data_IF_294048716640
#
_entry.id   IF_294048716640
#
_cell.length_a   1.000
_cell.length_b   1.000
_cell.length_c   1.000
_cell.angle_alpha   90.00
_cell.angle_beta   90.00
_cell.angle_gamma   90.00
#
_symmetry.space_group_name_H-M   'P 1'
#
loop_
_entity.id
_entity.type
_entity.pdbx_description
1 polymer ?
#
# COMPACT_ATOMS: atom_id res chain seq x y z
N UNK A 1 -0.27 23.15 3.21
CA UNK A 1 -1.36 22.38 2.46
C UNK A 1 -1.65 21.43 3.27
N UNK A 2 -2.81 21.41 3.70
CA UNK A 2 -3.70 20.38 4.81
C UNK A 2 -4.45 19.66 4.08
N UNK A 3 -4.68 18.38 4.14
CA UNK A 3 -5.01 17.51 3.25
C UNK A 3 -6.53 17.74 4.71
N UNK A 4 -7.43 17.73 4.07
CA UNK A 4 -9.13 18.12 4.75
C UNK A 4 -9.21 16.95 5.12
N UNK A 5 -9.79 16.40 5.99
CA UNK A 5 -10.09 15.04 6.93
C UNK A 5 -10.77 14.30 6.32
N UNK A 6 -11.60 14.86 4.92
CA UNK A 6 -12.33 13.86 4.11
C UNK A 6 -11.52 12.90 3.05
N UNK A 7 -10.09 13.47 2.44
CA UNK A 7 -9.39 12.96 2.09
C UNK A 7 -8.57 11.62 2.88
N UNK A 8 -8.35 11.88 3.61
CA UNK A 8 -7.65 10.72 4.95
C UNK A 8 -8.40 9.71 4.54
N UNK A 9 -9.85 10.14 5.37
CA UNK A 9 -10.96 8.91 5.47
C UNK A 9 -10.78 8.47 4.60
N UNK A 10 -11.06 9.05 3.17
CA UNK A 10 -11.20 8.13 1.81
C UNK A 10 -10.11 7.48 1.40
N UNK A 11 -8.84 7.93 1.59
CA UNK A 11 -7.76 7.12 1.47
C UNK A 11 -7.29 5.78 2.66
N UNK A 12 -8.18 5.80 3.87
CA UNK A 12 -7.67 4.55 5.08
C UNK A 12 -8.88 3.61 4.55
N UNK A 13 -10.33 4.11 4.13
CA UNK A 13 -10.95 3.09 3.36
C UNK A 13 -10.06 2.13 1.97
N UNK A 14 -9.98 3.06 0.84
CA UNK A 14 -9.28 2.47 -0.18
C UNK A 14 -8.27 1.60 -0.14
N UNK A 15 -7.44 1.81 1.29
CA UNK A 15 -6.17 1.26 1.61
C UNK A 15 -6.51 -0.10 2.10
N UNK A 16 -7.54 -0.25 3.41
CA UNK A 16 -7.91 -0.84 3.79
C UNK A 16 -8.67 -2.09 2.79
N UNK A 17 -9.19 -2.15 1.65
CA UNK A 17 -9.42 -2.65 0.75
C UNK A 17 -8.39 -3.50 0.38
N UNK A 18 -7.44 -2.80 -0.37
CA UNK A 18 -6.42 -3.91 -1.06
C UNK A 18 -5.36 -4.48 -0.35
N UNK A 19 -5.16 -4.16 1.12
CA UNK A 19 -4.47 -5.05 2.24
C UNK A 19 -5.37 -5.88 2.58
N UNK A 20 -6.26 -6.78 2.29
CA UNK A 20 -7.03 -8.07 2.76
C UNK A 20 -6.54 -9.09 1.62
N UNK A 21 -5.65 -8.35 1.01
CA UNK A 21 -4.80 -9.31 0.04
C UNK A 21 -3.25 -9.63 0.51
N UNK A 22 -3.01 -8.50 1.45
CA UNK A 22 -1.06 -8.99 2.01
C UNK A 22 -1.42 -9.88 2.11
N UNK A 23 -2.19 -10.92 3.25
CA UNK A 23 -1.94 -11.99 3.42
C UNK A 23 -1.79 -12.63 2.51
N UNK A 24 -2.67 -13.01 1.61
CA UNK A 24 -3.08 -13.88 0.36
C UNK A 24 -1.55 -14.27 -0.24
N UNK A 25 -0.72 -12.47 -0.97
CA UNK A 25 0.47 -12.50 -1.66
C UNK A 25 1.86 -12.88 -0.76
N UNK A 26 1.36 -12.53 0.46
CA UNK A 26 2.96 -13.01 1.46
C UNK A 26 2.99 -14.34 1.48
N UNK A 27 2.19 -15.52 1.25
CA UNK A 27 1.83 -16.52 1.62
C UNK A 27 2.66 -17.43 0.33
N UNK A 28 4.31 -17.87 0.80
CA UNK A 28 4.73 -18.64 -0.45
C UNK A 28 4.18 -19.42 -0.93
N UNK A 29 3.68 -20.17 -0.67
CA UNK A 29 2.59 -21.20 -1.52
C UNK A 29 1.47 -20.74 -2.24
N UNK A 30 1.20 -19.55 -2.26
CA UNK A 30 0.45 -19.15 -3.41
C UNK A 30 0.98 -18.80 -4.37
N UNK A 31 -0.28 -19.70 -5.55
CA UNK A 31 -0.24 -19.48 -6.48
C UNK A 31 -0.61 -18.40 -7.15
N UNK A 32 0.10 -17.77 -8.37
CA UNK A 32 -1.18 -16.38 -9.06
C UNK A 32 -1.85 -17.12 -10.38
N UNK A 33 -1.23 -18.28 -10.84
CA UNK A 33 -2.21 -18.78 -11.77
C UNK A 33 -1.84 -20.17 -12.34
N UNK A 34 -1.78 -20.56 -13.47
CA UNK A 34 -1.09 -21.65 -14.37
C UNK A 34 -0.86 -21.50 -16.02
N UNK A 35 -0.10 -21.82 -17.11
CA UNK A 35 -0.16 -21.66 -18.43
C UNK A 35 -1.12 -22.76 -18.55
N UNK A 36 -2.26 -22.56 -18.74
CA UNK A 36 -2.89 -23.25 -19.92
C UNK A 36 -2.50 -23.55 -21.33
N UNK A 37 -1.90 -24.54 -21.42
CA UNK A 37 -1.88 -25.23 -22.73
C UNK A 37 -2.66 -26.23 -23.37
N UNK A 38 -3.17 -26.08 -24.63
CA UNK A 38 -4.21 -26.48 -25.43
C UNK A 38 -4.22 -26.97 -26.76
N UNK A 39 -4.17 -27.52 -27.35
CA UNK A 39 -3.85 -28.00 -28.34
C UNK A 39 -4.40 -27.38 -29.90
N UNK A 40 -3.61 -26.45 -30.61
CA UNK A 40 -4.37 -25.09 -31.53
C UNK A 40 -4.69 -24.11 -31.21
N UNK A 41 -4.38 -23.74 -30.07
CA UNK A 41 -4.56 -22.50 -29.12
C UNK A 41 -3.28 -22.21 -28.60
N UNK A 42 -2.77 -20.61 -28.34
CA UNK A 42 -2.07 -20.25 -27.97
C UNK A 42 -1.74 -20.39 -26.46
N UNK A 43 -0.42 -20.34 -25.92
CA UNK A 43 -0.50 -20.66 -24.20
C UNK A 43 -1.29 -19.13 -23.66
N UNK A 44 -1.90 -19.33 -22.92
CA UNK A 44 -2.47 -18.34 -21.78
C UNK A 44 -2.06 -18.76 -19.76
N UNK A 45 -1.92 -17.52 -19.73
CA UNK A 45 -1.91 -17.47 -18.25
C UNK A 45 -3.32 -17.53 -17.78
N UNK A 46 -3.10 -18.89 -16.98
CA UNK A 46 -4.93 -18.15 -16.27
C UNK A 46 -4.63 -17.70 -15.05
N UNK A 47 -5.26 -16.73 -15.08
CA UNK A 47 -5.38 -15.98 -13.28
C UNK A 47 -5.88 -16.70 -12.36
N UNK A 48 -5.58 -16.78 -11.14
CA UNK A 48 -6.35 -17.47 -10.27
C UNK A 48 -7.51 -16.31 -9.27
N UNK A 49 -8.87 -16.66 -8.99
CA UNK A 49 -9.50 -16.58 -9.05
C UNK A 49 -8.98 -15.07 -7.62
N UNK A 50 -8.44 -15.53 -6.80
CA UNK A 50 -7.49 -14.43 -6.02
C UNK A 50 -7.28 -13.16 -6.58
N UNK A 51 -6.08 -13.43 -7.78
CA UNK A 51 -5.44 -12.59 -8.37
C UNK A 51 -6.89 -11.11 -9.02
N UNK A 52 -7.49 -12.20 -10.24
CA UNK A 52 -8.45 -11.56 -10.64
C UNK A 52 -9.52 -10.61 -8.95
N UNK A 53 -9.70 -11.22 -8.57
CA UNK A 53 -10.24 -10.35 -7.43
C UNK A 53 -9.43 -9.12 -6.82
N UNK A 54 -8.14 -9.24 -6.77
CA UNK A 54 -7.42 -8.42 -6.51
C UNK A 54 -7.43 -6.98 -7.23
N UNK A 55 -7.00 -7.48 -8.59
CA UNK A 55 -7.17 -6.18 -10.02
C UNK A 55 -8.34 -5.76 -9.88
N UNK A 56 -9.87 -6.54 -9.69
CA UNK A 56 -11.24 -5.74 -9.59
C UNK A 56 -11.19 -4.92 -7.93
N UNK A 57 -10.62 -5.09 -7.21
CA UNK A 57 -10.53 -4.15 -5.55
C UNK A 57 -9.37 -3.05 -6.47
N UNK A 58 -8.54 -3.08 -7.03
CA UNK A 58 -7.27 -2.17 -7.42
C UNK A 58 -8.48 -0.83 -8.32
N UNK A 59 -9.48 -1.40 -9.03
CA UNK A 59 -10.12 -0.77 -9.95
C UNK A 59 -11.33 0.47 -9.05
N UNK A 60 -11.98 -0.74 -8.29
CA UNK A 60 -13.15 -0.37 -7.54
C UNK A 60 -12.57 0.99 -6.35
N UNK A 61 -11.52 0.63 -5.79
CA UNK A 61 -10.95 1.37 -4.75
C UNK A 61 -10.05 2.77 -5.25
N UNK A 62 -10.18 2.95 -6.54
CA UNK A 62 -9.30 4.22 -7.54
C UNK A 62 -7.23 3.88 -7.51
N UNK A 63 -7.45 3.01 -7.02
CA UNK A 63 -5.64 2.63 -7.12
C UNK A 63 -4.95 2.77 -8.54
N UNK A 64 -5.58 2.11 -9.71
CA UNK A 64 -5.25 2.59 -10.39
C UNK A 64 -5.52 4.00 -11.32
N UNK A 65 -4.88 4.43 -11.64
CA UNK A 65 -4.48 5.83 -12.16
C UNK A 65 -3.85 6.30 -13.30
N UNK A 66 -5.05 7.23 -14.30
CA UNK A 66 -4.35 7.67 -15.12
C UNK A 66 -3.55 8.24 -15.05
N UNK A 67 -2.22 7.77 -15.89
CA UNK A 67 -1.02 8.41 -16.01
C UNK A 67 -0.34 8.15 -17.29
N UNK A 68 0.90 8.64 -18.20
CA UNK A 68 1.45 8.11 -19.13
C UNK A 68 2.36 7.03 -18.04
N UNK A 69 1.83 5.87 -18.23
CA UNK A 69 2.74 4.88 -17.32
C UNK A 69 3.62 4.37 -18.79
N UNK A 70 3.67 4.44 -20.13
CA UNK A 70 4.49 3.89 -20.93
C UNK A 70 5.87 4.55 -20.91
N UNK A 71 5.62 6.19 -20.53
CA UNK A 71 7.11 7.20 -20.55
C UNK A 71 7.82 6.87 -18.69
N UNK A 72 7.26 6.56 -18.11
CA UNK A 72 7.01 6.30 -16.94
C UNK A 72 8.02 5.11 -16.93
N UNK A 73 7.98 3.79 -17.66
CA UNK A 73 8.68 2.61 -17.06
C UNK A 73 9.80 2.56 -17.24
N UNK A 74 10.70 3.47 -17.25
CA UNK A 74 12.45 3.79 -17.49
C UNK A 74 12.44 3.91 -15.96
N UNK A 75 11.80 4.57 -15.69
CA UNK A 75 11.42 4.86 -13.58
C UNK A 75 11.34 4.02 -12.92
N UNK A 76 10.34 2.87 -13.51
CA UNK A 76 9.77 2.09 -12.97
C UNK A 76 10.73 0.74 -12.85
N UNK A 77 11.27 0.80 -13.76
CA UNK A 77 12.47 -0.36 -13.83
C UNK A 77 13.29 -0.18 -12.79
N UNK A 78 13.75 1.07 -12.19
CA UNK A 78 14.70 1.13 -10.55
C UNK A 78 14.03 0.11 -9.32
N UNK A 79 12.33 0.74 -9.33
CA UNK A 79 12.05 -0.20 -8.27
C UNK A 79 11.63 -1.75 -8.28
N UNK A 80 12.00 -2.21 -9.94
CA UNK A 80 11.99 -3.78 -10.05
C UNK A 80 13.35 -4.09 -9.52
N UNK A 81 14.51 -3.31 -10.05
CA UNK A 81 15.57 -3.90 -9.89
C UNK A 81 15.98 -3.47 -8.21
N UNK A 82 15.55 -2.36 -7.80
CA UNK A 82 15.89 -2.13 -6.33
C UNK A 82 14.74 -2.11 -5.41
N UNK A 83 14.29 -3.55 -4.80
CA UNK A 83 13.03 -2.87 -4.38
C UNK A 83 12.38 -2.50 -2.89
N UNK A 84 14.10 -2.77 -2.36
CA UNK A 84 13.90 -1.36 -1.19
C UNK A 84 13.84 -0.05 -1.01
N UNK A 85 13.50 0.40 -2.72
CA UNK A 85 13.08 2.13 -3.18
C UNK A 85 11.28 1.53 -2.73
N UNK A 86 10.37 0.47 -2.91
CA UNK A 86 9.61 0.45 -2.32
C UNK A 86 8.77 0.76 -1.21
N UNK A 87 10.32 0.24 -0.33
CA UNK A 87 9.81 1.04 1.17
C UNK A 87 9.81 2.28 1.32
N UNK A 88 10.81 2.92 0.65
CA UNK A 88 10.41 4.57 0.49
C UNK A 88 9.66 5.43 -0.53
N UNK A 89 9.07 4.62 -0.82
CA UNK A 89 7.95 5.14 -2.16
C UNK A 89 6.88 5.98 -1.14
N UNK A 90 6.37 6.99 -2.34
CA UNK A 90 5.04 7.72 -1.57
C UNK A 90 4.06 7.18 -2.26
N UNK A 91 2.06 7.58 -2.03
CA UNK A 91 1.01 7.30 -2.35
C UNK A 91 1.45 7.06 -3.55
N UNK A 92 1.62 8.15 -4.29
CA UNK A 92 1.80 8.23 -5.79
C UNK A 92 2.50 7.46 -6.66
N UNK A 93 3.61 7.30 -6.23
CA UNK A 93 4.58 6.12 -6.36
C UNK A 93 3.82 4.83 -6.66
N UNK A 94 3.29 4.38 -5.36
CA UNK A 94 2.91 3.04 -5.38
C UNK A 94 1.55 2.79 -6.02
N UNK A 95 1.00 4.06 -6.46
CA UNK A 95 -0.17 3.95 -7.18
C UNK A 95 0.19 3.69 -8.61
N UNK A 96 1.13 4.66 -9.21
CA UNK A 96 2.00 4.19 -10.33
C UNK A 96 2.32 3.19 -10.31
N UNK A 97 3.20 2.18 -9.50
CA UNK A 97 3.67 0.84 -10.21
C UNK A 97 2.50 -0.51 -9.91
N UNK A 98 1.46 0.21 -9.17
CA UNK A 98 0.05 -0.78 -9.26
C UNK A 98 -0.35 -0.57 -10.35
N UNK A 99 -0.39 0.23 -11.07
CA UNK A 99 -0.85 0.75 -12.33
C UNK A 99 -0.14 -0.33 -13.43
N UNK A 100 0.85 0.17 -13.49
CA UNK A 100 2.03 -0.45 -14.50
C UNK A 100 1.94 -1.62 -14.24
N UNK A 101 1.85 -2.38 -13.63
CA UNK A 101 1.94 -3.94 -13.19
C UNK A 101 0.44 -4.10 -14.31
N UNK A 102 -0.55 -3.55 -13.66
CA UNK A 102 -2.07 -3.95 -14.38
C UNK A 102 -2.09 -3.85 -15.37
N UNK A 103 -1.33 -2.47 -16.15
CA UNK A 103 -1.74 -2.43 -17.69
C UNK A 103 -0.60 -3.22 -18.56
N UNK A 104 0.47 -3.19 -17.89
CA UNK A 104 1.40 -3.79 -18.78
C UNK A 104 1.29 -5.29 -19.02
N UNK A 105 0.38 -6.19 -17.76
CA UNK A 105 0.21 -7.63 -18.24
C UNK A 105 -0.73 -7.69 -19.30
N UNK A 106 -1.44 -6.40 -19.99
CA UNK A 106 -2.61 -7.10 -20.99
C UNK A 106 -1.39 -7.22 -21.79
N UNK A 107 0.21 -6.50 -22.19
CA UNK A 107 0.61 -6.67 -23.22
C UNK A 107 1.85 -7.60 -22.97
N UNK A 108 2.18 -8.19 -21.80
CA UNK A 108 2.89 -9.07 -20.98
C UNK A 108 1.93 -10.03 -20.48
N UNK A 109 1.87 -11.28 -21.16
CA UNK A 109 0.95 -12.28 -20.17
C UNK A 109 1.64 -12.90 -19.59
N UNK A 110 1.21 -13.05 -17.85
CA UNK A 110 2.04 -13.33 -16.93
C UNK A 110 2.80 -12.29 -16.13
N UNK A 111 2.81 -11.11 -16.43
CA UNK A 111 3.39 -9.79 -15.99
C UNK A 111 3.39 -9.91 -14.31
N UNK A 112 1.86 -9.67 -14.19
CA UNK A 112 1.15 -9.36 -13.11
C UNK A 112 1.74 -11.07 -12.18
N UNK A 113 1.83 -11.99 -12.53
CA UNK A 113 1.95 -13.30 -11.58
C UNK A 113 3.08 -12.96 -11.40
N UNK A 114 4.49 -13.09 -12.18
CA UNK A 114 5.48 -12.85 -12.10
C UNK A 114 5.89 -11.77 -11.06
N UNK A 115 5.12 -10.43 -11.02
CA UNK A 115 5.45 -9.61 -9.97
C UNK A 115 5.24 -9.90 -8.29
N UNK A 116 3.66 -10.49 -8.69
CA UNK A 116 3.82 -11.35 -7.47
C UNK A 116 4.41 -12.17 -6.88
N UNK A 117 4.70 -13.58 -7.50
CA UNK A 117 6.20 -14.05 -7.07
C UNK A 117 7.05 -13.95 -6.80
N UNK A 118 7.24 -12.93 -7.33
CA UNK A 118 8.95 -12.02 -6.92
C UNK A 118 8.73 -11.12 -5.87
N UNK A 119 7.53 -11.49 -5.34
CA UNK A 119 7.26 -10.41 -4.11
C UNK A 119 7.03 -8.70 -4.45
N UNK A 120 7.18 -8.29 -5.48
CA UNK A 120 6.98 -6.85 -5.67
C UNK A 120 5.42 -6.02 -5.11
N UNK A 121 4.24 -7.30 -5.40
CA UNK A 121 3.06 -6.71 -5.51
C UNK A 121 2.73 -6.44 -3.35
N UNK A 122 3.70 -7.63 -2.79
CA UNK A 122 3.92 -7.63 -1.41
C UNK A 122 4.62 -6.59 -0.34
N UNK A 123 5.50 -6.25 -1.30
CA UNK A 123 6.65 -4.59 -1.03
C UNK A 123 5.13 -3.92 -1.16
N UNK A 124 4.56 -3.61 -2.27
CA UNK A 124 3.68 -2.32 -2.34
C UNK A 124 2.72 -2.03 -1.09
N UNK A 125 2.12 -3.22 -0.45
CA UNK A 125 0.82 -3.44 -0.17
C UNK A 125 1.70 -3.17 1.58
N UNK A 126 2.51 -3.87 1.77
CA UNK A 126 3.62 -3.34 2.99
C UNK A 126 3.47 -2.23 3.06
N UNK A 127 4.13 -1.11 2.53
CA UNK A 127 4.46 -0.10 2.14
C UNK A 127 2.98 0.87 2.59
N UNK A 128 2.17 0.69 1.83
CA UNK A 128 0.61 0.92 2.07
C UNK A 128 0.05 0.71 3.71
N UNK A 129 -0.06 0.03 3.80
CA UNK A 129 -0.12 -0.44 5.46
C UNK A 129 0.96 0.53 6.50
N UNK A 130 2.40 0.85 6.20
CA UNK A 130 2.66 1.87 6.70
C UNK A 130 2.34 3.03 6.93
N UNK A 131 1.93 3.37 6.08
CA UNK A 131 1.55 4.91 5.20
C UNK A 131 0.17 5.21 6.07
N UNK A 132 -0.69 4.05 6.01
CA UNK A 132 -2.28 4.07 6.48
C UNK A 132 -2.23 3.80 7.99
N UNK A 133 -1.07 3.43 8.55
CA UNK A 133 -0.86 3.26 10.19
C UNK A 133 -0.25 4.71 10.58
N UNK A 134 0.47 4.80 10.06
CA UNK A 134 1.13 6.57 10.11
C UNK A 134 -0.16 8.15 9.74
N UNK A 135 -1.33 8.04 8.95
CA UNK A 135 -1.86 8.70 8.66
C UNK A 135 -2.81 8.82 9.84
N UNK A 136 -3.24 7.27 10.46
CA UNK A 136 -4.06 6.80 11.65
C UNK A 136 -3.55 7.79 12.63
N UNK A 137 -2.25 7.73 13.00
CA UNK A 137 -2.00 8.27 14.26
C UNK A 137 -1.66 9.61 14.05
N UNK A 138 -1.76 10.76 13.15
CA UNK A 138 -1.88 11.96 12.92
C UNK A 138 -3.73 12.16 12.99
N UNK A 139 -3.89 11.09 12.77
CA UNK A 139 -6.19 11.44 12.86
C UNK A 139 -6.45 11.17 14.17
N UNK A 140 -5.20 10.69 15.05
CA UNK A 140 -5.96 10.34 16.57
C UNK A 140 -6.06 11.81 17.29
N UNK A 141 -7.11 12.46 17.75
CA UNK A 141 -7.10 13.61 18.79
C UNK A 141 -6.41 13.33 20.06
N UNK A 142 -5.19 14.55 19.97
CA UNK A 142 -4.29 14.23 21.14
C UNK A 142 -4.87 14.18 22.41
N UNK A 143 -5.40 13.34 23.22
CA UNK A 143 -5.45 13.35 24.41
C UNK A 143 -4.33 13.07 25.23
N UNK A 144 -4.05 14.43 25.57
CA UNK A 144 -3.13 14.22 26.79
C UNK A 144 -2.79 16.03 26.92
N UNK A 145 -2.93 16.91 27.19
CA UNK A 145 -2.89 18.10 28.44
C UNK A 145 -3.78 17.71 29.02
N UNK A 146 -2.76 17.60 30.54
CA UNK A 146 -3.52 17.71 31.58
C UNK A 146 -2.94 16.89 32.91
N UNK A 147 -1.36 17.10 33.04
CA UNK A 147 -0.56 16.38 34.00
C UNK A 147 -0.43 17.45 34.74
N UNK A 148 -1.43 17.97 35.96
CA UNK A 148 -1.33 19.09 36.83
C UNK A 148 0.05 19.54 37.55
N UNK A 149 -0.13 20.71 36.88
CA UNK A 149 1.05 21.57 37.38
C UNK A 149 0.63 22.17 39.02
N UNK A 150 0.74 21.51 39.96
CA UNK A 150 1.29 21.54 41.15
C UNK A 150 2.70 22.02 41.86
N UNK A 151 3.33 23.05 41.50
CA UNK A 151 3.79 23.75 42.30
C UNK A 151 3.38 25.38 42.77
N UNK A 152 3.11 25.28 44.19
CA UNK A 152 3.60 27.08 44.66
C UNK A 152 2.75 26.86 45.89
N UNK A 153 3.29 26.55 47.27
CA UNK A 153 4.01 27.67 48.19
C UNK A 153 3.11 28.06 49.08
N UNK A 154 4.49 28.22 50.38
CA UNK A 154 3.76 28.83 51.83
C UNK A 154 3.38 28.03 52.88
N UNK A 155 5.08 27.78 53.72
CA UNK A 155 5.04 27.30 54.61
C UNK A 155 6.73 27.91 55.27
N UNK A 156 7.05 28.83 55.31
CA UNK A 156 8.43 29.69 55.70
C UNK A 156 7.96 30.27 57.32
N UNK A 157 8.42 29.83 58.50
CA UNK A 157 8.73 30.43 59.74
C UNK A 157 7.56 30.39 60.60
N UNK A 158 7.80 29.98 61.50
CA UNK A 158 8.37 31.10 63.22
C UNK A 158 8.10 30.31 64.30
N UNK A 159 9.44 30.02 65.02
CA UNK A 159 9.49 29.38 66.32
C UNK A 159 8.42 30.25 67.70
N UNK A 160 8.61 29.54 68.47
CA UNK A 160 8.48 30.15 69.44
C UNK A 160 8.94 29.09 70.76
N UNK A 161 9.85 28.84 71.71
CA UNK A 161 9.60 28.62 73.04
C UNK A 161 9.96 27.51 73.65
#
# INVERSE_FOLDING_TARGET
MGITSENSTVFLEHAAAVLDFLPVFENPDFVSGRLALKPGELPLWNYNDKLLAFIKVLYDNRWITDFDWTEWQAEARKYWEEPGLIAEADVTSLRRLLTLHVRKDRFCDGHLAAAVEQGQIAAILKRIAELKESSAFKSRPNIRSGAANSSSAGGHGNGKR
#
